data_IF_237905122877
#
_entry.id   IF_237905122877
#
_cell.length_a   1.000
_cell.length_b   1.000
_cell.length_c   1.000
_cell.angle_alpha   90.00
_cell.angle_beta   90.00
_cell.angle_gamma   90.00
#
_symmetry.space_group_name_H-M   'P 1'
#
loop_
_entity.id
_entity.type
_entity.pdbx_description
1 polymer ?
#
# COMPACT_ATOMS: atom_id res chain seq x y z
N UNK A 1 1.14 -14.72 -7.77
CA UNK A 1 1.16 -15.65 -7.52
C UNK A 1 0.60 -16.23 -5.83
N UNK A 2 1.30 -15.42 -5.00
CA UNK A 2 -0.21 -16.03 -3.55
C UNK A 2 -1.52 -15.89 -3.64
N UNK A 3 -1.64 -14.22 -4.25
CA UNK A 3 -3.45 -14.28 -4.15
C UNK A 3 -3.95 -15.39 -5.08
N UNK A 4 -3.69 -16.00 -5.94
CA UNK A 4 -3.61 -17.32 -7.09
C UNK A 4 -4.01 -18.37 -6.11
N UNK A 5 -2.99 -18.84 -5.55
CA UNK A 5 -2.69 -19.69 -4.58
C UNK A 5 -3.83 -20.11 -3.48
N UNK A 6 -3.91 -18.58 -2.87
CA UNK A 6 -4.84 -18.11 -1.91
C UNK A 6 -6.16 -18.76 -2.29
N UNK A 7 -6.85 -18.06 -3.47
CA UNK A 7 -8.42 -18.08 -4.19
C UNK A 7 -8.26 -19.79 -4.72
N UNK A 8 -7.38 -20.02 -4.64
CA UNK A 8 -7.35 -21.89 -4.98
C UNK A 8 -7.64 -22.37 -4.28
N UNK A 9 -7.20 -22.38 -3.21
CA UNK A 9 -7.36 -22.61 -1.38
C UNK A 9 -8.87 -22.67 -1.34
N UNK A 10 -9.20 -21.35 -1.04
CA UNK A 10 -10.48 -20.85 -0.79
C UNK A 10 -11.91 -21.88 -1.89
N UNK A 11 -11.52 -22.76 -2.48
CA UNK A 11 -12.43 -23.99 -3.18
C UNK A 11 -12.48 -25.06 -2.50
N UNK A 12 -11.64 -25.63 -1.77
CA UNK A 12 -11.55 -26.25 -0.96
C UNK A 12 -11.49 -26.94 0.82
N UNK A 13 -11.70 -25.23 1.26
CA UNK A 13 -11.59 -25.64 2.72
C UNK A 13 -12.53 -24.07 2.97
N UNK A 14 -12.81 -24.25 4.66
CA UNK A 14 -13.14 -23.19 5.15
C UNK A 14 -12.76 -22.24 6.02
N UNK A 15 -11.27 -22.55 5.98
CA UNK A 15 -10.46 -21.92 6.94
C UNK A 15 -8.89 -21.95 6.44
N UNK A 16 -8.55 -20.95 6.13
CA UNK A 16 -7.03 -20.72 5.45
C UNK A 16 -5.82 -20.02 6.37
N UNK A 17 -4.95 -20.93 6.53
CA UNK A 17 -4.10 -20.18 7.46
C UNK A 17 -2.46 -20.16 6.64
N UNK A 18 -2.07 -18.66 6.17
CA UNK A 18 -1.02 -18.81 5.26
C UNK A 18 0.20 -17.61 5.80
N UNK A 19 1.21 -18.26 6.10
CA UNK A 19 2.28 -17.10 6.22
C UNK A 19 2.96 -16.11 4.47
N UNK A 20 2.00 -15.20 4.46
CA UNK A 20 2.05 -14.37 3.22
C UNK A 20 2.88 -13.01 3.27
N UNK A 21 3.48 -12.89 2.38
CA UNK A 21 4.18 -10.97 2.48
C UNK A 21 3.27 -10.22 2.79
N UNK A 22 3.99 -9.11 3.49
CA UNK A 22 3.96 -8.23 4.38
C UNK A 22 2.34 -7.07 3.18
N UNK A 23 2.41 -7.07 2.25
CA UNK A 23 1.40 -6.85 1.17
C UNK A 23 -0.13 -7.22 1.42
N UNK A 24 -0.06 -8.77 1.96
CA UNK A 24 -0.78 -8.72 2.01
C UNK A 24 -2.17 -8.27 3.49
N UNK A 25 -1.36 -6.95 4.20
CA UNK A 25 -2.02 -6.34 4.84
C UNK A 25 -2.75 -5.06 4.33
N UNK A 26 -2.46 -4.81 3.10
CA UNK A 26 -2.84 -3.93 1.86
C UNK A 26 -4.61 -4.10 1.81
N UNK A 27 -5.09 -3.18 1.84
CA UNK A 27 -6.43 -3.48 1.23
C UNK A 27 -6.70 -4.00 -0.60
N UNK A 28 -6.63 -3.42 -1.14
CA UNK A 28 -5.42 -3.68 -2.53
C UNK A 28 -5.08 -4.91 -2.46
N UNK A 29 -4.47 -5.50 -1.90
CA UNK A 29 -4.10 -7.02 -2.18
C UNK A 29 -5.79 -7.69 -1.55
N UNK A 30 -6.24 -7.49 -0.30
CA UNK A 30 -7.14 -8.43 0.33
C UNK A 30 -8.25 -8.37 -0.60
N UNK A 31 -8.56 -7.23 -1.63
CA UNK A 31 -9.99 -6.74 -2.18
C UNK A 31 -9.27 -7.72 -3.58
N UNK A 32 -8.77 -8.48 -3.38
CA UNK A 32 -8.42 -9.26 -4.72
C UNK A 32 -8.75 -10.63 -4.12
N UNK A 33 -8.79 -11.26 -2.35
CA UNK A 33 -8.89 -12.59 -1.95
C UNK A 33 -10.73 -12.94 -2.46
N UNK A 34 -10.58 -13.67 -1.35
CA UNK A 34 -12.33 -14.42 -2.62
C UNK A 34 -13.23 -13.86 -0.99
N UNK A 35 -14.10 -13.10 -1.17
CA UNK A 35 -14.62 -12.14 -0.73
C UNK A 35 -15.26 -13.24 0.61
N UNK A 36 -15.74 -14.33 0.23
CA UNK A 36 -16.19 -15.17 1.58
C UNK A 36 -15.73 -15.42 2.55
N UNK A 37 -14.06 -15.37 2.45
CA UNK A 37 -13.13 -15.22 3.59
C UNK A 37 -13.15 -14.49 4.00
N UNK A 38 -13.05 -14.41 5.79
CA UNK A 38 -12.78 -12.97 6.91
C UNK A 38 -12.04 -12.78 7.10
N UNK A 39 -11.00 -12.17 7.24
CA UNK A 39 -9.93 -12.03 8.79
C UNK A 39 -10.45 -12.25 9.59
N UNK A 40 -9.51 -13.22 10.83
CA UNK A 40 -10.21 -13.70 11.74
C UNK A 40 -8.92 -13.68 12.65
N UNK A 41 -7.58 -13.71 12.44
CA UNK A 41 -6.13 -13.45 12.89
C UNK A 41 -5.22 -13.11 12.11
N UNK A 42 -4.36 -12.00 12.34
CA UNK A 42 -2.80 -11.60 12.19
C UNK A 42 -2.30 -11.59 13.34
N UNK A 43 -1.15 -11.65 13.06
CA UNK A 43 0.53 -11.95 13.54
C UNK A 43 1.61 -11.32 12.82
N UNK A 44 2.04 -9.92 13.16
CA UNK A 44 3.26 -9.42 12.13
C UNK A 44 4.54 -10.59 12.32
N UNK A 45 5.38 -10.73 11.37
CA UNK A 45 6.76 -11.68 11.98
C UNK A 45 7.42 -11.16 10.97
N UNK A 46 8.50 -10.39 11.94
CA UNK A 46 9.35 -9.21 11.21
C UNK A 46 10.98 -9.70 11.30
N UNK A 47 11.04 -11.10 12.45
CA UNK A 47 11.90 -11.67 12.82
C UNK A 47 12.15 -13.17 12.65
N UNK A 48 11.19 -13.28 11.41
CA UNK A 48 11.47 -14.64 11.16
C UNK A 48 12.85 -14.84 10.23
N UNK A 49 13.38 -16.32 10.08
CA UNK A 49 14.58 -16.60 9.53
C UNK A 49 13.77 -17.60 8.07
N UNK A 50 14.33 -17.13 6.90
CA UNK A 50 13.60 -19.11 6.03
C UNK A 50 14.95 -19.10 5.71
N UNK A 51 14.91 -20.49 5.64
CA UNK A 51 16.20 -21.33 5.05
C UNK A 51 16.29 -21.16 3.75
N UNK A 52 17.25 -20.93 2.75
CA UNK A 52 17.02 -21.49 1.65
C UNK A 52 17.52 -22.60 1.83
N UNK A 53 17.79 -23.25 0.48
CA UNK A 53 18.08 -24.50 -0.29
C UNK A 53 19.94 -24.72 0.79
N UNK A 54 20.65 -23.82 0.26
CA UNK A 54 21.85 -23.68 1.19
C UNK A 54 21.99 -23.30 2.42
N UNK A 55 20.87 -22.97 3.15
CA UNK A 55 21.29 -23.43 4.33
C UNK A 55 21.45 -21.89 5.11
N UNK A 56 21.80 -20.57 3.68
CA UNK A 56 21.60 -19.55 3.79
C UNK A 56 19.99 -19.07 4.36
N UNK A 57 20.59 -18.29 5.91
CA UNK A 57 19.18 -17.31 6.42
C UNK A 57 19.00 -16.22 6.02
N UNK A 58 17.66 -15.78 5.09
CA UNK A 58 17.37 -14.85 4.95
C UNK A 58 16.20 -14.48 5.90
N UNK A 59 16.17 -12.78 6.04
CA UNK A 59 15.24 -12.58 7.02
C UNK A 59 14.16 -11.69 5.60
N UNK A 60 13.15 -12.01 5.83
CA UNK A 60 11.69 -11.70 4.77
C UNK A 60 10.58 -11.42 5.93
N UNK A 61 10.55 -9.93 6.20
CA UNK A 61 9.05 -9.05 6.48
C UNK A 61 7.87 -10.00 6.26
N UNK A 62 7.19 -10.34 6.86
CA UNK A 62 6.09 -11.27 6.32
C UNK A 62 4.92 -11.10 7.79
N UNK A 63 3.58 -11.56 7.20
CA UNK A 63 2.28 -11.87 7.86
C UNK A 63 1.43 -13.07 7.85
N UNK A 64 1.65 -13.78 9.24
CA UNK A 64 0.76 -14.67 9.48
C UNK A 64 -0.76 -14.45 9.30
N UNK A 65 -1.37 -14.74 8.74
CA UNK A 65 -2.80 -14.65 8.48
C UNK A 65 -4.16 -15.71 8.45
N UNK A 66 -5.12 -15.88 9.24
CA UNK A 66 -6.36 -16.99 9.69
C UNK A 66 -7.32 -16.32 9.24
N UNK A 67 -7.56 -17.09 8.16
CA UNK A 67 -9.16 -16.27 7.27
C UNK A 67 -10.08 -17.52 7.54
N UNK A 68 -11.17 -17.24 7.83
CA UNK A 68 -12.48 -17.56 7.93
C UNK A 68 -13.59 -17.72 6.84
N UNK A 69 -14.15 -18.76 6.21
CA UNK A 69 -15.29 -18.70 5.20
C UNK A 69 -16.39 -18.22 6.34
N UNK A 70 -17.16 -17.11 5.54
CA UNK A 70 -18.59 -16.59 6.26
C UNK A 70 -19.55 -17.13 4.78
N UNK A 71 -20.68 -16.92 5.13
CA UNK A 71 -21.65 -16.95 3.98
C UNK A 71 -21.99 -15.64 3.60
N UNK A 72 -21.95 -14.67 3.97
CA UNK A 72 -21.77 -13.36 3.81
C UNK A 72 -20.47 -12.56 3.20
N UNK A 73 -20.35 -12.37 2.19
CA UNK A 73 -19.10 -11.98 1.66
C UNK A 73 -18.83 -10.57 2.27
N UNK A 74 -17.41 -10.52 2.83
CA UNK A 74 -17.24 -9.07 3.16
C UNK A 74 -17.09 -8.21 2.19
N UNK A 75 -17.39 -6.44 2.17
CA UNK A 75 -17.30 -5.55 1.30
C UNK A 75 -16.04 -5.35 0.85
N UNK A 76 -15.50 -5.27 -0.25
CA UNK A 76 -14.23 -4.91 -0.82
C UNK A 76 -14.43 -3.07 -0.37
N UNK A 77 -12.96 -2.76 0.59
CA UNK A 77 -12.64 -1.29 1.07
C UNK A 77 -12.54 -0.82 -0.83
N UNK A 78 -13.87 0.51 -0.58
CA UNK A 78 -13.47 1.60 -1.42
C UNK A 78 -12.23 2.00 -1.40
N UNK A 79 -11.10 2.15 -2.58
CA UNK A 79 -9.95 2.82 -2.98
C UNK A 79 -10.37 3.68 -3.62
N UNK A 80 -9.99 5.08 -3.24
CA UNK A 80 -9.78 6.55 -3.57
C UNK A 80 -8.96 6.73 -4.37
N UNK A 81 -9.63 7.05 -5.68
CA UNK A 81 -8.59 7.09 -6.74
C UNK A 81 -8.81 8.72 -7.20
N UNK A 82 -9.54 9.93 -6.64
CA UNK A 82 -9.82 11.04 -6.86
C UNK A 82 -10.04 11.58 -5.79
N UNK A 83 -9.39 13.02 -5.24
CA UNK A 83 -9.45 13.91 -4.40
C UNK A 83 -9.97 15.13 -4.80
N UNK A 84 -10.45 16.16 -3.55
CA UNK A 84 -10.23 17.56 -4.11
C UNK A 84 -9.36 18.84 -3.85
N UNK A 85 -8.40 17.85 -3.39
CA UNK A 85 -7.08 18.11 -2.44
C UNK A 85 -6.08 18.48 -3.54
N UNK A 86 -6.17 17.80 -4.46
CA UNK A 86 -5.17 18.15 -5.78
C UNK A 86 -5.55 16.78 -7.13
N UNK A 87 -4.94 17.01 -7.90
CA UNK A 87 -4.74 16.01 -9.36
C UNK A 87 -4.05 15.64 -9.61
N UNK A 88 -3.80 14.25 -9.64
CA UNK A 88 -2.68 13.76 -10.72
C UNK A 88 -2.64 14.31 -12.59
N UNK A 89 -1.39 14.53 -12.45
CA UNK A 89 -1.73 15.34 -14.02
C UNK A 89 -0.03 14.81 -14.62
N UNK A 90 -0.03 15.22 -15.79
CA UNK A 90 1.33 15.18 -16.57
C UNK A 90 2.28 15.99 -15.88
N UNK A 91 3.57 15.75 -15.82
CA UNK A 91 4.81 16.50 -15.92
C UNK A 91 4.95 17.73 -16.00
N UNK A 92 4.74 18.31 -16.87
CA UNK A 92 4.41 19.94 -17.74
C UNK A 92 3.55 20.60 -17.21
N UNK A 93 2.28 20.34 -16.53
CA UNK A 93 1.53 20.62 -15.69
C UNK A 93 1.06 20.79 -13.74
N UNK A 94 2.18 19.66 -13.74
CA UNK A 94 2.52 19.76 -12.32
C UNK A 94 3.14 20.86 -11.16
N UNK A 95 3.17 21.18 -9.72
CA UNK A 95 3.23 21.83 -9.21
C UNK A 95 4.68 21.42 -8.38
N UNK A 96 4.76 20.53 -7.87
CA UNK A 96 5.42 19.18 -7.25
C UNK A 96 5.62 17.79 -7.91
N UNK A 97 5.95 17.05 -7.75
CA UNK A 97 6.28 15.39 -7.73
C UNK A 97 6.35 14.78 -6.19
N UNK A 98 5.47 13.62 -6.18
CA UNK A 98 5.74 12.68 -4.75
C UNK A 98 6.02 11.10 -5.33
N UNK A 99 6.94 10.70 -4.62
CA UNK A 99 7.82 9.87 -5.13
C UNK A 99 6.68 8.41 -4.62
N UNK A 100 6.56 7.37 -5.42
CA UNK A 100 5.91 6.69 -5.02
C UNK A 100 6.50 5.26 -4.82
N UNK A 101 7.67 5.01 -5.35
CA UNK A 101 8.71 3.68 -4.97
C UNK A 101 10.01 4.14 -4.93
N UNK A 102 10.63 3.38 -4.21
CA UNK A 102 11.93 3.14 -3.60
C UNK A 102 11.83 3.85 -2.23
N UNK A 103 13.05 4.08 -1.58
CA UNK A 103 13.26 4.25 -0.36
C UNK A 103 13.00 5.62 -0.09
N UNK A 104 12.84 6.76 -0.81
CA UNK A 104 12.28 7.98 -0.89
C UNK A 104 10.61 8.10 -1.10
N UNK A 105 9.70 6.31 -0.90
CA UNK A 105 8.64 6.62 -1.16
C UNK A 105 7.71 7.78 -0.16
N UNK A 106 6.63 8.51 -0.59
CA UNK A 106 6.19 9.40 0.44
C UNK A 106 6.50 10.75 0.45
N UNK A 107 7.89 10.90 -0.45
CA UNK A 107 8.81 12.35 -0.02
C UNK A 107 7.93 13.36 -0.89
N UNK A 108 7.81 14.48 -1.27
CA UNK A 108 7.48 15.30 -1.91
C UNK A 108 8.90 16.34 -2.45
N UNK A 109 8.32 16.86 -3.57
CA UNK A 109 9.95 17.69 -3.95
C UNK A 109 9.84 18.40 -5.40
N UNK A 110 10.05 19.41 -5.61
CA UNK A 110 9.72 20.22 -6.76
C UNK A 110 10.71 19.78 -7.59
N UNK A 111 11.52 18.77 -7.75
CA UNK A 111 12.41 18.34 -8.95
C UNK A 111 11.20 17.61 -9.75
N UNK A 112 10.74 17.94 -11.09
CA UNK A 112 10.44 17.33 -11.70
C UNK A 112 11.22 16.95 -12.62
N UNK A 113 12.07 16.64 -13.00
CA UNK A 113 12.94 15.87 -13.75
C UNK A 113 13.07 14.26 -13.68
N UNK A 114 12.30 14.09 -12.78
CA UNK A 114 12.22 12.49 -12.34
C UNK A 114 11.25 11.55 -13.01
N UNK A 115 11.75 10.20 -13.34
CA UNK A 115 10.44 9.54 -14.17
C UNK A 115 9.20 9.42 -13.70
N UNK A 116 7.98 9.63 -14.35
CA UNK A 116 6.42 9.12 -14.04
C UNK A 116 6.47 7.86 -14.01
N UNK A 117 7.32 6.52 -13.96
CA UNK A 117 7.47 5.43 -13.74
C UNK A 117 7.03 5.53 -12.04
N UNK A 118 7.77 6.26 -11.55
CA UNK A 118 8.84 5.85 -10.02
C UNK A 118 7.55 7.31 -9.35
N UNK A 119 7.26 8.29 -9.61
CA UNK A 119 6.67 9.53 -9.53
C UNK A 119 5.30 9.68 -9.69
N UNK A 120 4.66 10.16 -8.62
CA UNK A 120 2.91 10.81 -9.02
C UNK A 120 3.06 12.42 -9.63
N UNK A 121 2.97 13.08 -10.54
CA UNK A 121 3.11 14.47 -10.54
C UNK A 121 1.86 15.02 -9.76
N UNK A 122 1.73 16.26 -9.40
CA UNK A 122 0.54 16.89 -8.39
C UNK A 122 0.59 18.35 -8.87
N UNK A 123 -0.79 18.39 -8.98
CA UNK A 123 -1.22 20.21 -9.27
C UNK A 123 -2.37 20.22 -7.72
N UNK A 124 -1.48 21.37 -7.04
CA UNK A 124 -2.29 21.73 -5.84
C UNK A 124 -3.82 22.13 -5.87
N UNK A 125 -4.68 22.01 -4.81
CA UNK A 125 -6.06 22.62 -5.22
C UNK A 125 -6.34 23.06 -3.99
N UNK A 126 -5.32 22.68 -2.41
CA UNK A 126 -5.49 23.27 -1.25
C UNK A 126 -5.54 24.87 -1.67
N UNK A 127 -6.17 25.05 -0.38
CA UNK A 127 -5.89 27.24 0.41
C UNK A 127 -3.86 26.65 0.16
N UNK A 128 -3.25 26.18 0.69
CA UNK A 128 -2.02 25.92 0.95
C UNK A 128 -1.27 26.58 -0.14
N UNK A 129 -0.15 26.56 -0.10
CA UNK A 129 1.15 27.20 -1.58
C UNK A 129 1.58 25.84 -1.51
N UNK A 130 2.07 25.74 -2.63
CA UNK A 130 3.21 24.81 -2.80
C UNK A 130 3.67 24.37 -1.44
N UNK A 131 4.60 25.13 -1.31
CA UNK A 131 5.58 25.21 -0.24
C UNK A 131 5.16 24.69 0.99
N UNK A 132 4.23 25.28 1.28
CA UNK A 132 3.47 24.32 3.06
C UNK A 132 3.20 22.94 2.38
N UNK A 133 2.50 22.70 1.68
CA UNK A 133 1.92 21.73 1.21
C UNK A 133 3.35 20.48 0.89
N UNK A 134 4.09 20.73 0.42
CA UNK A 134 5.18 20.23 0.06
C UNK A 134 6.14 19.45 1.35
N UNK A 135 5.73 20.82 2.33
CA UNK A 135 6.48 20.55 3.95
C UNK A 135 5.75 19.24 4.77
N UNK A 136 4.39 19.74 4.51
CA UNK A 136 3.27 19.07 4.86
C UNK A 136 3.18 17.50 4.78
N UNK A 137 3.13 17.49 3.21
CA UNK A 137 3.69 15.70 3.02
C UNK A 137 4.43 15.21 3.37
N UNK A 138 6.12 15.92 3.26
CA UNK A 138 7.19 15.18 3.87
C UNK A 138 7.22 15.32 5.19
N UNK A 139 6.55 15.82 6.47
CA UNK A 139 5.90 15.04 7.65
C UNK A 139 5.35 14.41 7.89
N UNK A 140 4.36 13.64 6.96
CA UNK A 140 3.70 12.63 7.19
C UNK A 140 4.14 11.33 7.10
N UNK A 141 3.98 10.41 7.56
CA UNK A 141 4.28 9.27 7.97
C UNK A 141 2.94 8.50 6.60
N UNK A 142 3.69 7.73 6.61
CA UNK A 142 2.62 6.47 5.29
C UNK A 142 3.35 5.09 5.83
N UNK A 143 2.57 4.29 7.00
CA UNK A 143 2.26 2.99 7.33
C UNK A 143 2.73 1.91 6.23
N UNK A 144 1.83 2.12 5.30
CA UNK A 144 1.48 0.90 3.96
C UNK A 144 2.55 1.03 3.48
N UNK A 145 3.35 1.96 3.25
CA UNK A 145 4.82 1.61 2.50
C UNK A 145 5.80 1.14 2.44
N UNK A 146 5.71 0.10 4.09
CA UNK A 146 6.49 -0.47 4.54
C UNK A 146 5.89 -1.87 4.43
N UNK A 147 4.87 -2.10 3.88
CA UNK A 147 4.27 -3.47 3.73
C UNK A 147 4.27 -3.99 2.21
N UNK A 148 5.95 -4.33 2.15
CA UNK A 148 6.51 -4.30 0.36
C UNK A 148 7.76 -5.18 0.64
N UNK A 149 7.37 -6.59 -0.29
CA UNK A 149 8.10 -7.24 -0.09
C UNK A 149 9.65 -6.93 -0.67
N UNK A 150 9.42 -5.59 -1.77
CA UNK A 150 10.78 -5.31 -2.81
C UNK A 150 10.80 -3.69 -2.12
N UNK A 151 10.82 -2.97 -3.17
CA UNK A 151 11.13 -1.40 -2.93
C UNK A 151 9.63 -0.94 -2.24
N UNK A 152 10.00 0.35 -1.65
CA UNK A 152 8.75 0.64 -0.63
C UNK A 152 7.96 1.57 -1.30
N UNK A 153 6.31 1.11 -1.27
CA UNK A 153 5.82 1.69 -2.93
C UNK A 153 4.55 2.23 -1.78
N UNK A 154 4.14 3.08 -2.78
CA UNK A 154 2.88 4.29 -2.07
C UNK A 154 1.97 4.28 -3.22
N UNK A 155 0.38 3.40 -2.94
CA UNK A 155 -0.50 3.98 -3.89
C UNK A 155 -1.05 5.12 -3.96
N UNK A 156 -1.85 5.48 -5.42
CA UNK A 156 -2.82 6.86 -5.28
C UNK A 156 -3.84 6.93 -4.04
N UNK A 157 -4.45 5.46 -3.62
CA UNK A 157 -5.37 5.39 -2.24
C UNK A 157 -5.09 5.58 -1.30
N UNK A 158 -4.08 5.21 -1.43
CA UNK A 158 -2.79 5.36 0.17
C UNK A 158 -2.33 6.81 0.65
N UNK A 159 -1.80 7.45 -0.66
CA UNK A 159 -1.58 9.06 -0.63
C UNK A 159 -3.02 9.65 -0.57
N UNK A 160 -4.19 9.61 -1.08
CA UNK A 160 -5.63 10.24 -0.95
C UNK A 160 -5.51 10.29 0.51
N UNK A 161 -5.97 8.79 0.84
CA UNK A 161 -6.66 8.42 2.21
C UNK A 161 -5.32 9.61 3.43
N UNK A 162 -4.56 9.25 3.43
CA UNK A 162 -3.76 10.06 4.52
C UNK A 162 -3.56 11.72 4.44
N UNK A 163 -3.49 12.30 3.02
CA UNK A 163 -2.96 13.14 2.79
C UNK A 163 -5.24 14.08 3.26
N UNK A 164 -6.03 13.48 3.33
CA UNK A 164 -7.14 13.96 3.89
C UNK A 164 -7.54 13.89 5.48
N UNK A 165 -7.10 12.63 5.63
CA UNK A 165 -6.94 12.68 7.12
C UNK A 165 -6.80 13.85 7.72
N UNK A 166 -5.01 13.91 7.45
CA UNK A 166 -4.37 15.21 7.55
C UNK A 166 -4.33 16.70 7.56
N UNK A 167 -5.36 16.87 6.41
CA UNK A 167 -5.71 17.86 6.28
C UNK A 167 -7.06 18.60 6.62
N UNK A 168 -7.92 17.15 7.08
CA UNK A 168 -9.48 17.31 7.84
C UNK A 168 -9.18 17.33 9.48
N UNK A 169 -8.13 17.03 10.45
CA UNK A 169 -8.06 17.44 11.31
C UNK A 169 -7.21 18.72 11.83
#
# INVERSE_FOLDING_TARGET
MAINFFNEAAKFCDTIAFILPLSFKKDSVQNRLNLNFHLNNEIVLIDCDFLLKDEEKIKVPCVFQVWKRDESPRKPVKLKTVTDLFTFVDKSEADFRIQRVGGNAGKASFDLTKSPSSNYFIKNKTKMSNEELVEHINQLKFPTIEFTVGPKSLSKGELIAVLEESLES
#
